data_IF_253816938568
#
_entry.id   IF_253816938568
#
_cell.length_a   1.000
_cell.length_b   1.000
_cell.length_c   1.000
_cell.angle_alpha   90.00
_cell.angle_beta   90.00
_cell.angle_gamma   90.00
#
_symmetry.space_group_name_H-M   'P 1'
#
loop_
_entity.id
_entity.type
_entity.pdbx_description
1 polymer ?
2 non-polymer ?
3 non-polymer ?
4 non-polymer ?
5 non-polymer ?
6 water ?
#
# COMPACT_ATOMS: atom_id res chain seq x y z
N UNK A 1 6.13 16.17 -19.65
CA UNK A 1 5.66 15.87 -21.03
C UNK A 1 4.20 15.42 -21.01
N UNK A 2 3.63 15.25 -22.20
CA UNK A 2 2.29 14.70 -22.36
C UNK A 2 2.27 13.26 -22.87
N UNK A 3 3.41 12.57 -22.76
CA UNK A 3 3.48 11.16 -23.15
C UNK A 3 3.40 10.24 -21.94
N UNK A 4 2.90 9.02 -22.12
CA UNK A 4 2.94 8.07 -21.01
C UNK A 4 4.36 7.65 -20.65
N UNK A 5 4.55 7.10 -19.44
CA UNK A 5 5.89 6.63 -19.06
C UNK A 5 6.37 5.48 -19.93
N UNK A 6 7.68 5.43 -20.16
CA UNK A 6 8.31 4.32 -20.87
C UNK A 6 8.10 3.04 -20.08
N UNK A 7 7.60 2.00 -20.76
CA UNK A 7 7.27 0.74 -20.14
C UNK A 7 8.48 -0.18 -19.90
N UNK A 8 8.27 -1.28 -19.20
CA UNK A 8 6.97 -1.61 -18.57
C UNK A 8 6.70 -0.75 -17.33
N UNK A 9 5.43 -0.66 -16.96
CA UNK A 9 4.99 0.16 -15.84
C UNK A 9 4.38 -0.75 -14.77
N UNK A 10 4.64 -0.42 -13.50
CA UNK A 10 4.08 -1.17 -12.36
C UNK A 10 3.72 -0.23 -11.21
N UNK A 11 2.42 -0.10 -10.95
CA UNK A 11 1.94 0.72 -9.83
C UNK A 11 2.40 0.11 -8.50
N UNK A 12 2.83 0.98 -7.60
CA UNK A 12 3.41 0.58 -6.31
C UNK A 12 2.29 0.54 -5.26
N UNK A 13 2.21 -0.56 -4.53
CA UNK A 13 1.22 -0.75 -3.47
C UNK A 13 1.57 -0.02 -2.18
N UNK A 14 0.56 0.18 -1.33
CA UNK A 14 0.74 0.91 -0.08
C UNK A 14 1.64 0.18 0.92
N UNK A 15 1.71 -1.14 0.79
CA UNK A 15 2.51 -2.00 1.67
C UNK A 15 3.92 -2.28 1.13
N UNK A 16 4.32 -1.57 0.08
CA UNK A 16 5.71 -1.57 -0.36
C UNK A 16 6.51 -0.55 0.45
N UNK A 17 7.84 -0.58 0.34
CA UNK A 17 8.67 0.42 1.03
C UNK A 17 8.18 1.83 0.78
N UNK A 18 8.04 2.60 1.86
CA UNK A 18 7.73 4.02 1.79
C UNK A 18 8.90 4.80 2.37
N UNK A 19 9.33 5.83 1.64
CA UNK A 19 10.36 6.75 2.12
C UNK A 19 9.79 7.81 3.05
N UNK A 20 8.48 8.08 2.96
CA UNK A 20 7.85 9.13 3.76
C UNK A 20 6.34 8.97 3.75
N UNK A 21 5.69 9.83 4.53
CA UNK A 21 4.24 10.01 4.50
C UNK A 21 3.96 11.50 4.36
N UNK A 22 2.93 11.83 3.58
CA UNK A 22 2.59 13.19 3.21
C UNK A 22 1.30 13.63 3.90
N UNK A 23 1.40 14.73 4.66
CA UNK A 23 0.27 15.33 5.38
C UNK A 23 0.28 16.84 5.07
N UNK A 24 -0.78 17.54 5.48
CA UNK A 24 -0.95 18.96 5.13
C UNK A 24 -1.36 19.79 6.33
N UNK A 25 -0.84 21.03 6.39
CA UNK A 25 -1.23 22.04 7.37
C UNK A 25 -1.98 23.15 6.62
N UNK A 26 -3.07 23.73 7.14
CA UNK A 26 -3.74 23.40 8.40
C UNK A 26 -4.17 21.94 8.52
N UNK A 27 -4.02 21.40 9.73
CA UNK A 27 -4.11 19.98 9.98
C UNK A 27 -5.54 19.44 9.99
N UNK A 28 -5.67 18.19 9.53
CA UNK A 28 -6.85 17.38 9.75
C UNK A 28 -6.60 16.14 10.57
N UNK A 29 -5.40 16.02 11.14
CA UNK A 29 -5.01 14.86 11.93
C UNK A 29 -4.47 15.32 13.28
N UNK A 30 -4.58 14.45 14.31
CA UNK A 30 -4.10 14.82 15.63
C UNK A 30 -2.58 14.86 15.71
N UNK A 31 -2.07 15.76 16.54
CA UNK A 31 -0.64 15.88 16.74
C UNK A 31 0.00 14.57 17.21
N UNK A 32 -0.73 13.81 18.03
CA UNK A 32 -0.24 12.52 18.51
C UNK A 32 0.07 11.56 17.36
N UNK A 33 -0.73 11.60 16.28
CA UNK A 33 -0.46 10.78 15.10
C UNK A 33 0.82 11.22 14.41
N UNK A 34 1.00 12.53 14.24
CA UNK A 34 2.21 13.06 13.61
C UNK A 34 3.44 12.64 14.43
N UNK A 35 3.34 12.75 15.76
CA UNK A 35 4.40 12.31 16.66
C UNK A 35 4.71 10.83 16.46
N UNK A 36 3.67 9.99 16.42
CA UNK A 36 3.89 8.54 16.27
C UNK A 36 4.51 8.23 14.90
N UNK A 37 4.01 8.89 13.85
CA UNK A 37 4.58 8.71 12.51
C UNK A 37 6.06 9.07 12.47
N UNK A 38 6.38 10.24 13.01
CA UNK A 38 7.75 10.76 12.98
C UNK A 38 8.76 9.99 13.84
N UNK A 39 8.28 9.15 14.77
CA UNK A 39 9.19 8.31 15.56
C UNK A 39 10.07 7.45 14.65
N UNK A 40 9.48 6.88 13.60
CA UNK A 40 10.19 5.95 12.69
C UNK A 40 10.29 6.37 11.23
N UNK A 41 9.41 7.26 10.76
CA UNK A 41 9.31 7.57 9.33
C UNK A 41 9.37 9.06 9.08
N UNK A 42 9.82 9.42 7.88
CA UNK A 42 9.84 10.81 7.46
C UNK A 42 8.41 11.28 7.24
N UNK A 43 8.08 12.41 7.85
CA UNK A 43 6.80 13.07 7.65
C UNK A 43 7.06 14.34 6.85
N UNK A 44 6.46 14.42 5.66
CA UNK A 44 6.52 15.61 4.82
C UNK A 44 5.24 16.39 5.06
N UNK A 45 5.36 17.61 5.58
CA UNK A 45 4.19 18.47 5.81
C UNK A 45 4.10 19.51 4.70
N UNK A 46 2.94 19.58 4.05
CA UNK A 46 2.68 20.61 3.05
C UNK A 46 2.23 21.88 3.78
N UNK A 47 2.90 22.99 3.46
CA UNK A 47 2.60 24.33 3.99
C UNK A 47 2.60 25.33 2.85
N UNK A 48 2.01 26.50 3.07
CA UNK A 48 1.82 27.50 2.02
C UNK A 48 2.97 28.49 1.87
N UNK A 49 3.84 28.56 2.87
CA UNK A 49 4.90 29.55 2.90
C UNK A 49 5.95 29.16 3.91
N UNK A 50 7.08 29.86 3.84
CA UNK A 50 8.18 29.69 4.80
C UNK A 50 7.72 30.01 6.22
N UNK A 51 6.94 31.08 6.38
CA UNK A 51 6.40 31.46 7.69
C UNK A 51 5.50 30.37 8.27
N UNK A 52 4.70 29.77 7.40
CA UNK A 52 3.81 28.69 7.85
C UNK A 52 4.62 27.44 8.24
N UNK A 53 5.66 27.13 7.48
CA UNK A 53 6.61 26.09 7.88
C UNK A 53 7.09 26.33 9.31
N UNK A 54 7.52 27.55 9.60
CA UNK A 54 8.03 27.86 10.93
C UNK A 54 6.97 27.80 12.03
N UNK A 55 5.74 28.17 11.71
CA UNK A 55 4.62 27.98 12.64
C UNK A 55 4.44 26.49 12.99
N UNK A 56 4.51 25.63 11.98
CA UNK A 56 4.40 24.19 12.17
C UNK A 56 5.58 23.65 12.99
N UNK A 57 6.79 24.11 12.68
CA UNK A 57 7.98 23.69 13.45
C UNK A 57 7.82 24.01 14.94
N UNK A 58 7.32 25.21 15.25
CA UNK A 58 7.06 25.58 16.63
C UNK A 58 6.10 24.59 17.31
N UNK A 59 5.01 24.26 16.63
CA UNK A 59 4.03 23.29 17.15
C UNK A 59 4.63 21.90 17.34
N UNK A 60 5.39 21.44 16.34
CA UNK A 60 6.09 20.14 16.44
C UNK A 60 7.07 20.10 17.61
N UNK A 61 7.82 21.19 17.78
CA UNK A 61 8.78 21.30 18.88
C UNK A 61 8.08 21.24 20.24
N UNK A 62 6.99 22.00 20.36
CA UNK A 62 6.22 22.04 21.61
C UNK A 62 5.58 20.70 21.97
N UNK A 63 5.24 19.91 20.95
CA UNK A 63 4.62 18.59 21.13
C UNK A 63 5.60 17.42 21.22
N UNK A 64 6.90 17.69 21.15
CA UNK A 64 7.92 16.64 21.28
C UNK A 64 8.07 15.73 20.07
N UNK A 65 7.73 16.26 18.89
CA UNK A 65 7.86 15.51 17.64
C UNK A 65 9.34 15.36 17.30
N UNK A 66 9.72 14.19 16.78
CA UNK A 66 11.09 13.93 16.30
C UNK A 66 11.37 14.77 15.05
N UNK A 67 11.98 15.94 15.25
CA UNK A 67 12.25 16.87 14.15
C UNK A 67 13.18 16.33 13.08
N UNK A 68 14.06 15.38 13.41
CA UNK A 68 14.95 14.78 12.40
C UNK A 68 14.17 14.10 11.30
N UNK A 69 12.93 13.69 11.58
CA UNK A 69 12.06 13.11 10.55
C UNK A 69 11.00 14.06 9.99
N UNK A 70 11.16 15.37 10.18
CA UNK A 70 10.19 16.36 9.71
C UNK A 70 10.72 17.16 8.53
N UNK A 71 10.08 16.98 7.39
CA UNK A 71 10.38 17.65 6.14
C UNK A 71 9.18 18.48 5.66
N UNK A 72 9.41 19.41 4.73
CA UNK A 72 8.36 20.33 4.27
C UNK A 72 8.36 20.54 2.77
N UNK A 73 7.16 20.72 2.20
CA UNK A 73 6.99 21.20 0.83
C UNK A 73 6.17 22.47 0.91
N UNK A 74 6.63 23.52 0.21
CA UNK A 74 5.92 24.78 0.15
C UNK A 74 5.08 24.82 -1.14
N UNK A 75 3.77 24.79 -0.97
CA UNK A 75 2.83 24.80 -2.09
C UNK A 75 1.45 25.13 -1.57
N UNK A 76 0.66 25.80 -2.39
CA UNK A 76 -0.73 26.08 -2.06
C UNK A 76 -1.55 24.80 -2.13
N UNK A 77 -2.42 24.60 -1.14
CA UNK A 77 -3.40 23.52 -1.16
C UNK A 77 -4.74 24.04 -0.67
N UNK A 78 -5.81 23.41 -1.15
CA UNK A 78 -7.18 23.71 -0.69
C UNK A 78 -7.61 22.89 0.53
N UNK A 79 -7.06 21.69 0.70
CA UNK A 79 -7.54 20.79 1.75
C UNK A 79 -6.46 19.90 2.33
N UNK A 80 -6.82 19.23 3.44
CA UNK A 80 -5.93 18.27 4.08
C UNK A 80 -6.12 16.83 3.62
N UNK A 81 -6.94 16.60 2.58
CA UNK A 81 -7.18 15.24 2.09
C UNK A 81 -6.09 14.80 1.12
N UNK A 82 -4.87 14.65 1.63
CA UNK A 82 -3.72 14.33 0.79
C UNK A 82 -3.86 12.95 0.12
N UNK A 83 -4.64 12.06 0.71
CA UNK A 83 -4.94 10.79 0.06
C UNK A 83 -5.50 10.98 -1.33
N UNK A 84 -6.34 11.99 -1.48
CA UNK A 84 -7.20 12.08 -2.64
C UNK A 84 -6.63 12.85 -3.81
N UNK A 85 -5.75 13.81 -3.55
CA UNK A 85 -5.22 14.68 -4.60
C UNK A 85 -3.72 14.57 -4.89
N UNK A 86 -2.94 13.94 -4.00
CA UNK A 86 -1.50 13.85 -4.25
C UNK A 86 -1.23 12.75 -5.28
N UNK A 87 -0.02 12.70 -5.82
CA UNK A 87 0.27 11.84 -6.96
C UNK A 87 0.35 10.36 -6.60
N UNK A 88 0.15 9.52 -7.61
CA UNK A 88 0.25 8.07 -7.44
C UNK A 88 1.61 7.59 -7.91
N UNK A 89 2.17 6.60 -7.23
CA UNK A 89 3.51 6.12 -7.52
C UNK A 89 3.53 4.88 -8.41
N UNK A 90 4.43 4.88 -9.38
CA UNK A 90 4.63 3.74 -10.26
C UNK A 90 6.09 3.60 -10.63
N UNK A 91 6.53 2.34 -10.74
CA UNK A 91 7.81 2.05 -11.37
C UNK A 91 7.63 2.06 -12.88
N UNK A 92 8.64 2.54 -13.59
CA UNK A 92 8.63 2.55 -15.04
C UNK A 92 10.06 2.41 -15.58
N UNK A 93 10.17 2.10 -16.87
CA UNK A 93 11.46 2.01 -17.54
C UNK A 93 12.47 1.12 -16.77
N UNK A 94 11.97 -0.03 -16.31
CA UNK A 94 12.72 -1.05 -15.53
C UNK A 94 13.06 -0.67 -14.08
N UNK A 95 13.74 0.46 -13.89
CA UNK A 95 14.29 0.80 -12.58
C UNK A 95 14.13 2.27 -12.20
N UNK A 96 13.02 2.89 -12.62
CA UNK A 96 12.73 4.27 -12.22
C UNK A 96 11.41 4.33 -11.46
N UNK A 97 11.32 5.29 -10.55
CA UNK A 97 10.09 5.57 -9.81
C UNK A 97 9.58 6.92 -10.29
N UNK A 98 8.30 6.94 -10.67
CA UNK A 98 7.65 8.14 -11.18
C UNK A 98 6.36 8.44 -10.44
N UNK A 99 5.85 9.64 -10.69
CA UNK A 99 4.60 10.12 -10.12
C UNK A 99 3.56 10.26 -11.23
N UNK A 100 2.34 9.85 -10.95
CA UNK A 100 1.23 9.95 -11.91
C UNK A 100 0.22 10.95 -11.36
N UNK A 101 0.01 12.04 -12.12
CA UNK A 101 -1.01 13.04 -11.87
C UNK A 101 -2.30 12.60 -12.57
N UNK A 102 -3.41 13.17 -12.12
CA UNK A 102 -4.74 12.86 -12.63
C UNK A 102 -5.61 14.09 -12.38
N UNK A 103 -6.81 14.12 -12.94
CA UNK A 103 -7.74 15.23 -12.71
C UNK A 103 -8.50 14.92 -11.41
N UNK A 104 -8.18 15.67 -10.36
CA UNK A 104 -8.84 15.50 -9.07
C UNK A 104 -10.34 15.75 -9.24
N UNK A 105 -11.16 14.82 -8.73
CA UNK A 105 -12.61 14.88 -8.94
C UNK A 105 -13.37 15.85 -8.01
N UNK A 106 -12.73 16.98 -7.67
CA UNK A 106 -13.30 18.01 -6.81
C UNK A 106 -12.89 19.37 -7.38
N UNK A 107 -13.70 20.42 -7.14
CA UNK A 107 -13.39 21.77 -7.60
C UNK A 107 -12.39 22.45 -6.66
N UNK A 108 -11.17 21.91 -6.65
CA UNK A 108 -10.12 22.28 -5.72
C UNK A 108 -8.84 22.42 -6.54
N UNK A 109 -8.65 23.59 -7.17
CA UNK A 109 -7.59 23.71 -8.18
C UNK A 109 -6.16 23.66 -7.65
N UNK A 110 -5.94 24.09 -6.41
CA UNK A 110 -4.61 24.00 -5.79
C UNK A 110 -4.28 22.56 -5.41
N UNK A 111 -5.25 21.86 -4.83
CA UNK A 111 -5.13 20.41 -4.61
C UNK A 111 -4.80 19.70 -5.93
N UNK A 112 -5.55 20.03 -6.98
CA UNK A 112 -5.38 19.39 -8.28
C UNK A 112 -3.98 19.62 -8.86
N UNK A 113 -3.43 20.81 -8.65
CA UNK A 113 -2.13 21.17 -9.20
C UNK A 113 -0.97 20.57 -8.41
N UNK A 114 -1.22 20.21 -7.14
CA UNK A 114 -0.15 19.86 -6.20
C UNK A 114 0.88 18.81 -6.67
N UNK A 115 0.44 17.74 -7.36
CA UNK A 115 1.42 16.70 -7.74
C UNK A 115 2.69 17.20 -8.44
N UNK A 116 2.61 18.26 -9.25
CA UNK A 116 3.82 18.81 -9.87
C UNK A 116 4.85 19.26 -8.82
N UNK A 117 4.39 19.86 -7.72
CA UNK A 117 5.28 20.29 -6.64
C UNK A 117 5.86 19.10 -5.87
N UNK A 118 5.04 18.05 -5.73
CA UNK A 118 5.47 16.80 -5.12
C UNK A 118 6.59 16.14 -5.93
N UNK A 119 6.39 16.04 -7.24
CA UNK A 119 7.40 15.45 -8.12
C UNK A 119 8.71 16.27 -8.11
N UNK A 120 8.58 17.59 -8.13
CA UNK A 120 9.73 18.48 -8.07
C UNK A 120 10.51 18.29 -6.77
N UNK A 121 9.80 18.25 -5.65
CA UNK A 121 10.42 18.03 -4.34
C UNK A 121 11.16 16.69 -4.28
N UNK A 122 10.51 15.64 -4.78
CA UNK A 122 11.09 14.30 -4.74
C UNK A 122 12.20 14.06 -5.77
N UNK A 123 12.27 14.92 -6.80
CA UNK A 123 13.25 14.75 -7.86
C UNK A 123 12.92 13.60 -8.80
N UNK A 124 11.62 13.41 -9.08
CA UNK A 124 11.17 12.34 -9.98
C UNK A 124 10.33 12.91 -11.10
N UNK A 125 10.21 12.16 -12.19
CA UNK A 125 9.39 12.56 -13.32
C UNK A 125 7.90 12.38 -13.00
N UNK A 126 7.08 13.27 -13.56
CA UNK A 126 5.62 13.18 -13.43
C UNK A 126 4.98 12.94 -14.80
N UNK A 127 3.92 12.13 -14.81
CA UNK A 127 3.18 11.78 -16.01
C UNK A 127 1.70 12.08 -15.79
N UNK A 128 1.05 12.64 -16.80
CA UNK A 128 -0.34 13.11 -16.68
C UNK A 128 -1.36 12.14 -17.24
N UNK A 129 -2.06 11.44 -16.36
CA UNK A 129 -3.10 10.51 -16.77
C UNK A 129 -4.43 11.26 -16.79
N UNK A 130 -4.99 11.47 -17.99
CA UNK A 130 -6.19 12.29 -18.13
C UNK A 130 -7.47 11.49 -17.81
N UNK A 131 -7.66 11.24 -16.52
CA UNK A 131 -8.88 10.64 -15.98
C UNK A 131 -9.26 11.44 -14.75
N UNK A 132 -10.56 11.62 -14.55
CA UNK A 132 -11.07 12.13 -13.29
C UNK A 132 -10.94 11.02 -12.26
N UNK A 133 -10.16 11.28 -11.21
CA UNK A 133 -9.79 10.27 -10.22
C UNK A 133 -9.67 10.87 -8.82
N UNK A 134 -9.52 9.97 -7.85
CA UNK A 134 -9.27 10.36 -6.47
C UNK A 134 -8.58 9.19 -5.77
N UNK A 135 -7.48 9.48 -5.08
CA UNK A 135 -6.70 8.44 -4.43
C UNK A 135 -7.44 7.58 -3.42
N UNK A 136 -8.43 8.16 -2.74
CA UNK A 136 -9.25 7.39 -1.79
C UNK A 136 -10.02 6.27 -2.46
N UNK A 137 -10.30 6.44 -3.75
CA UNK A 137 -10.98 5.41 -4.51
C UNK A 137 -10.02 4.52 -5.33
N UNK A 138 -8.77 4.42 -4.92
CA UNK A 138 -7.77 3.66 -5.64
C UNK A 138 -6.92 2.85 -4.70
N UNK A 139 -6.72 1.58 -5.03
CA UNK A 139 -5.68 0.79 -4.41
C UNK A 139 -5.17 -0.24 -5.41
N UNK A 140 -3.86 -0.49 -5.36
CA UNK A 140 -3.24 -1.52 -6.21
C UNK A 140 -2.58 -2.59 -5.37
N UNK A 141 -2.49 -3.81 -5.93
CA UNK A 141 -1.80 -4.89 -5.23
C UNK A 141 -0.29 -4.96 -5.47
N UNK A 142 0.22 -4.11 -6.35
CA UNK A 142 1.63 -4.16 -6.77
C UNK A 142 1.97 -5.21 -7.83
N UNK A 143 0.95 -5.88 -8.35
CA UNK A 143 1.08 -6.90 -9.38
C UNK A 143 0.11 -6.63 -10.55
N UNK A 144 -0.23 -5.36 -10.77
CA UNK A 144 -1.04 -4.98 -11.90
C UNK A 144 -2.54 -4.98 -11.73
N UNK A 145 -3.04 -5.27 -10.51
CA UNK A 145 -4.48 -5.14 -10.22
C UNK A 145 -4.77 -3.87 -9.45
N UNK A 146 -5.92 -3.27 -9.72
CA UNK A 146 -6.40 -2.13 -8.95
C UNK A 146 -7.91 -2.27 -8.76
N UNK A 147 -8.36 -1.95 -7.56
CA UNK A 147 -9.78 -1.94 -7.22
C UNK A 147 -10.24 -0.51 -7.06
N UNK A 148 -11.37 -0.19 -7.67
CA UNK A 148 -12.02 1.12 -7.52
C UNK A 148 -13.52 0.94 -7.49
N UNK A 149 -14.22 1.85 -6.81
CA UNK A 149 -15.67 1.94 -6.97
C UNK A 149 -16.03 2.46 -8.37
N UNK A 150 -17.30 2.25 -8.70
CA UNK A 150 -17.89 2.59 -9.98
C UNK A 150 -17.70 4.03 -10.48
N UNK A 151 -17.42 4.99 -9.60
CA UNK A 151 -17.19 6.37 -10.03
C UNK A 151 -15.98 6.52 -10.97
N UNK A 152 -15.05 5.57 -10.93
CA UNK A 152 -13.96 5.52 -11.90
C UNK A 152 -14.48 5.50 -13.35
N UNK A 153 -15.62 4.85 -13.58
CA UNK A 153 -16.28 4.90 -14.89
C UNK A 153 -17.26 6.06 -15.00
N UNK A 154 -18.12 6.25 -13.99
CA UNK A 154 -19.23 7.21 -14.12
C UNK A 154 -18.78 8.67 -14.13
N UNK A 155 -17.65 8.98 -13.50
CA UNK A 155 -17.07 10.33 -13.57
C UNK A 155 -16.14 10.54 -14.77
N UNK A 156 -16.02 9.50 -15.61
CA UNK A 156 -15.30 9.56 -16.88
C UNK A 156 -16.21 9.04 -18.00
N UNK A 157 -17.45 9.50 -17.99
CA UNK A 157 -18.50 8.93 -18.85
C UNK A 157 -18.36 9.26 -20.34
N UNK A 158 -17.51 10.23 -20.69
CA UNK A 158 -17.21 10.49 -22.11
C UNK A 158 -16.28 9.42 -22.71
N UNK A 159 -15.62 8.65 -21.85
CA UNK A 159 -14.80 7.52 -22.28
C UNK A 159 -15.54 6.20 -22.08
N UNK A 160 -15.27 5.24 -22.95
CA UNK A 160 -15.73 3.86 -22.74
C UNK A 160 -14.97 3.24 -21.57
N UNK A 161 -15.52 2.18 -21.01
CA UNK A 161 -14.83 1.42 -19.96
C UNK A 161 -13.45 0.97 -20.45
N UNK A 162 -13.38 0.47 -21.70
CA UNK A 162 -12.11 0.07 -22.31
C UNK A 162 -11.07 1.21 -22.35
N UNK A 163 -11.52 2.41 -22.72
CA UNK A 163 -10.63 3.59 -22.75
C UNK A 163 -10.13 3.98 -21.36
N UNK A 164 -11.00 3.89 -20.36
CA UNK A 164 -10.61 4.12 -18.97
C UNK A 164 -9.58 3.07 -18.54
N UNK A 165 -9.87 1.80 -18.83
CA UNK A 165 -8.93 0.70 -18.52
C UNK A 165 -7.57 0.93 -19.20
N UNK A 166 -7.60 1.37 -20.46
CA UNK A 166 -6.35 1.60 -21.20
C UNK A 166 -5.51 2.73 -20.61
N UNK A 167 -6.15 3.79 -20.12
CA UNK A 167 -5.41 4.86 -19.44
C UNK A 167 -4.70 4.32 -18.21
N UNK A 168 -5.40 3.47 -17.45
CA UNK A 168 -4.80 2.86 -16.26
C UNK A 168 -3.63 1.93 -16.63
N UNK A 169 -3.75 1.23 -17.75
CA UNK A 169 -2.66 0.39 -18.26
C UNK A 169 -1.44 1.24 -18.68
N UNK A 170 -1.69 2.28 -19.46
CA UNK A 170 -0.59 3.10 -20.01
C UNK A 170 0.17 3.90 -18.95
N UNK A 171 -0.53 4.41 -17.94
CA UNK A 171 0.10 5.26 -16.92
C UNK A 171 0.50 4.53 -15.64
N UNK A 172 -0.19 3.44 -15.32
CA UNK A 172 0.04 2.71 -14.06
C UNK A 172 0.36 1.23 -14.21
N UNK A 173 0.37 0.71 -15.45
CA UNK A 173 0.61 -0.71 -15.68
C UNK A 173 -0.49 -1.64 -15.21
N UNK A 174 -1.68 -1.10 -14.95
CA UNK A 174 -2.79 -1.90 -14.46
C UNK A 174 -3.34 -2.74 -15.62
N UNK A 175 -3.24 -4.06 -15.48
CA UNK A 175 -3.79 -5.02 -16.44
C UNK A 175 -5.12 -5.64 -15.99
N UNK A 176 -5.46 -5.47 -14.71
CA UNK A 176 -6.72 -5.93 -14.14
C UNK A 176 -7.34 -4.79 -13.33
N UNK A 177 -8.18 -4.01 -14.02
CA UNK A 177 -8.80 -2.82 -13.45
C UNK A 177 -10.17 -3.26 -12.96
N UNK A 178 -10.23 -3.55 -11.66
CA UNK A 178 -11.41 -4.16 -11.05
C UNK A 178 -12.31 -3.08 -10.47
N UNK A 179 -13.19 -2.57 -11.33
CA UNK A 179 -14.14 -1.53 -10.95
C UNK A 179 -15.45 -2.19 -10.57
N UNK A 180 -15.92 -1.88 -9.36
CA UNK A 180 -17.10 -2.52 -8.78
C UNK A 180 -18.09 -1.48 -8.28
N UNK A 181 -19.36 -1.89 -8.20
CA UNK A 181 -20.41 -1.03 -7.63
C UNK A 181 -20.16 -0.88 -6.14
N UNK A 182 -20.17 0.37 -5.66
CA UNK A 182 -19.80 0.66 -4.29
C UNK A 182 -20.87 0.06 -3.38
N UNK A 183 -20.46 -0.70 -2.35
CA UNK A 183 -21.41 -1.39 -1.46
C UNK A 183 -21.88 -0.57 -0.24
N UNK A 184 -21.41 0.66 -0.07
CA UNK A 184 -21.63 1.41 1.17
C UNK A 184 -22.86 2.32 1.26
N UNK A 185 -23.49 2.62 0.13
CA UNK A 185 -24.71 3.45 0.14
C UNK A 185 -24.55 4.86 0.70
N UNK A 186 -23.38 5.45 0.51
CA UNK A 186 -23.11 6.82 0.97
C UNK A 186 -22.59 7.65 -0.20
N UNK A 187 -22.39 8.96 0.01
CA UNK A 187 -22.10 9.87 -1.10
C UNK A 187 -20.73 9.66 -1.72
N UNK A 188 -19.76 9.25 -0.91
CA UNK A 188 -18.36 9.43 -1.32
C UNK A 188 -17.89 8.39 -2.34
N UNK A 189 -18.37 7.16 -2.26
CA UNK A 189 -18.01 6.10 -3.20
C UNK A 189 -16.49 5.92 -3.36
N UNK A 190 -15.80 5.80 -2.23
CA UNK A 190 -14.35 5.51 -2.21
C UNK A 190 -14.11 4.11 -1.66
N UNK A 191 -13.33 3.33 -2.39
CA UNK A 191 -12.91 2.00 -1.90
C UNK A 191 -12.38 2.02 -0.46
N UNK A 192 -11.66 3.07 -0.05
CA UNK A 192 -11.06 3.04 1.30
C UNK A 192 -12.05 3.12 2.45
N UNK A 193 -13.33 3.33 2.15
CA UNK A 193 -14.39 3.23 3.16
C UNK A 193 -14.97 1.84 3.31
N UNK A 194 -14.57 0.89 2.46
CA UNK A 194 -15.03 -0.50 2.60
C UNK A 194 -14.03 -1.61 2.31
N UNK A 195 -12.91 -1.30 1.66
CA UNK A 195 -11.98 -2.35 1.24
C UNK A 195 -10.53 -1.89 1.27
N UNK A 196 -9.63 -2.82 1.57
CA UNK A 196 -8.21 -2.51 1.64
C UNK A 196 -7.37 -3.77 1.41
N UNK A 197 -6.53 -3.77 0.38
CA UNK A 197 -5.50 -4.81 0.27
C UNK A 197 -4.54 -4.65 1.45
N UNK A 198 -4.35 -5.71 2.23
CA UNK A 198 -3.34 -5.71 3.29
C UNK A 198 -2.00 -6.29 2.84
N UNK A 199 -2.05 -7.08 1.78
CA UNK A 199 -0.91 -7.75 1.15
C UNK A 199 -1.41 -8.22 -0.22
N UNK A 200 -0.54 -8.76 -1.08
CA UNK A 200 -1.04 -9.22 -2.37
C UNK A 200 -2.10 -10.32 -2.28
N UNK A 201 -2.10 -11.05 -1.16
CA UNK A 201 -3.00 -12.17 -0.93
C UNK A 201 -4.03 -11.96 0.17
N UNK A 202 -4.20 -10.72 0.62
CA UNK A 202 -5.08 -10.41 1.75
C UNK A 202 -5.90 -9.16 1.45
N UNK A 203 -7.20 -9.23 1.67
CA UNK A 203 -8.05 -8.05 1.54
C UNK A 203 -9.00 -7.96 2.74
N UNK A 204 -9.11 -6.75 3.27
CA UNK A 204 -10.02 -6.42 4.36
C UNK A 204 -11.28 -5.84 3.75
N UNK A 205 -12.44 -6.37 4.15
CA UNK A 205 -13.73 -5.89 3.66
C UNK A 205 -14.60 -5.57 4.87
N UNK A 206 -15.17 -4.36 4.87
CA UNK A 206 -16.07 -3.92 5.93
C UNK A 206 -17.24 -4.88 6.14
N UNK A 207 -17.69 -4.99 7.40
CA UNK A 207 -18.86 -5.76 7.77
C UNK A 207 -19.74 -4.87 8.63
N UNK A 208 -21.05 -5.04 8.52
CA UNK A 208 -22.00 -4.30 9.33
C UNK A 208 -22.99 -5.27 9.98
N UNK A 209 -23.77 -4.81 10.97
CA UNK A 209 -24.78 -5.70 11.58
C UNK A 209 -25.79 -6.24 10.56
N UNK A 210 -26.38 -7.40 10.87
CA UNK A 210 -27.30 -8.09 9.95
C UNK A 210 -28.44 -7.20 9.41
N UNK A 211 -28.96 -6.31 10.27
CA UNK A 211 -30.10 -5.47 9.91
C UNK A 211 -29.72 -4.11 9.27
N UNK A 212 -28.42 -3.86 9.12
CA UNK A 212 -27.93 -2.66 8.43
C UNK A 212 -28.31 -2.78 6.94
N UNK A 213 -28.79 -1.69 6.31
CA UNK A 213 -29.24 -1.79 4.89
C UNK A 213 -28.19 -2.26 3.86
N UNK A 214 -26.93 -2.02 4.16
CA UNK A 214 -25.80 -2.46 3.33
C UNK A 214 -25.18 -3.81 3.73
N UNK A 215 -25.81 -4.53 4.65
CA UNK A 215 -25.24 -5.81 5.11
C UNK A 215 -24.99 -6.78 3.96
N UNK A 216 -26.01 -7.02 3.14
CA UNK A 216 -25.88 -7.99 2.04
C UNK A 216 -24.88 -7.52 0.96
N UNK A 217 -24.88 -6.24 0.64
CA UNK A 217 -23.93 -5.71 -0.35
C UNK A 217 -22.49 -5.98 0.10
N UNK A 218 -22.20 -5.78 1.37
CA UNK A 218 -20.86 -6.03 1.90
C UNK A 218 -20.52 -7.52 1.99
N UNK A 219 -21.48 -8.35 2.39
CA UNK A 219 -21.28 -9.81 2.35
C UNK A 219 -21.01 -10.28 0.92
N UNK A 220 -21.73 -9.74 -0.05
CA UNK A 220 -21.51 -10.08 -1.46
C UNK A 220 -20.10 -9.68 -1.92
N UNK A 221 -19.64 -8.50 -1.49
CA UNK A 221 -18.30 -8.04 -1.83
C UNK A 221 -17.24 -8.95 -1.22
N UNK A 222 -17.42 -9.34 0.04
CA UNK A 222 -16.48 -10.28 0.68
C UNK A 222 -16.44 -11.63 -0.06
N UNK A 223 -17.60 -12.16 -0.43
CA UNK A 223 -17.67 -13.41 -1.19
C UNK A 223 -16.99 -13.31 -2.55
N UNK A 224 -17.16 -12.17 -3.21
CA UNK A 224 -16.52 -11.90 -4.50
C UNK A 224 -14.99 -12.04 -4.40
N UNK A 225 -14.38 -11.42 -3.40
CA UNK A 225 -12.93 -11.54 -3.26
C UNK A 225 -12.49 -12.92 -2.78
N UNK A 226 -13.27 -13.54 -1.90
CA UNK A 226 -12.94 -14.89 -1.41
C UNK A 226 -12.91 -15.94 -2.53
N UNK A 227 -13.73 -15.72 -3.57
CA UNK A 227 -13.77 -16.61 -4.74
C UNK A 227 -12.69 -16.31 -5.78
N UNK A 228 -11.96 -15.22 -5.58
CA UNK A 228 -11.04 -14.72 -6.57
C UNK A 228 -9.61 -15.14 -6.26
N UNK A 229 -8.94 -15.67 -7.29
CA UNK A 229 -7.53 -16.00 -7.21
C UNK A 229 -6.71 -14.69 -7.21
N UNK A 230 -5.76 -14.58 -6.28
CA UNK A 230 -4.91 -13.40 -6.14
C UNK A 230 -3.62 -13.55 -6.97
N UNK A 231 -2.77 -12.52 -6.93
CA UNK A 231 -1.56 -12.48 -7.77
C UNK A 231 -0.59 -13.63 -7.48
N UNK A 232 -0.61 -14.13 -6.25
CA UNK A 232 0.22 -15.27 -5.85
C UNK A 232 -0.38 -16.64 -6.19
N UNK A 233 -1.62 -16.67 -6.68
CA UNK A 233 -2.23 -17.91 -7.18
C UNK A 233 -3.18 -18.62 -6.22
N UNK A 234 -3.19 -18.17 -4.96
CA UNK A 234 -4.12 -18.66 -3.96
C UNK A 234 -5.34 -17.74 -3.95
N UNK A 235 -6.44 -18.20 -3.37
CA UNK A 235 -7.59 -17.32 -3.15
C UNK A 235 -7.23 -16.26 -2.13
N UNK A 236 -7.79 -15.06 -2.28
CA UNK A 236 -7.58 -14.01 -1.26
C UNK A 236 -7.98 -14.52 0.11
N UNK A 237 -7.15 -14.23 1.10
CA UNK A 237 -7.54 -14.30 2.50
C UNK A 237 -8.39 -13.05 2.73
N UNK A 238 -9.66 -13.24 3.05
CA UNK A 238 -10.60 -12.13 3.27
C UNK A 238 -10.85 -11.95 4.76
N UNK A 239 -10.50 -10.77 5.24
CA UNK A 239 -10.66 -10.38 6.64
C UNK A 239 -11.80 -9.39 6.70
N UNK A 240 -12.48 -9.34 7.85
CA UNK A 240 -13.65 -8.47 8.01
C UNK A 240 -13.48 -7.57 9.21
N UNK A 241 -13.72 -6.27 9.01
CA UNK A 241 -13.73 -5.30 10.10
C UNK A 241 -15.19 -4.93 10.36
N UNK A 242 -15.67 -5.26 11.55
CA UNK A 242 -17.07 -5.02 11.91
C UNK A 242 -17.29 -3.60 12.43
N UNK A 243 -18.03 -2.83 11.65
CA UNK A 243 -18.46 -1.48 12.03
C UNK A 243 -19.86 -1.57 12.61
N UNK A 244 -19.95 -1.52 13.94
CA UNK A 244 -21.24 -1.55 14.63
C UNK A 244 -21.94 -0.19 14.58
N UNK A 245 -21.16 0.87 14.43
CA UNK A 245 -21.64 2.26 14.45
C UNK A 245 -20.86 3.13 13.44
N UNK A 246 -20.73 2.59 12.23
CA UNK A 246 -20.11 3.30 11.10
C UNK A 246 -18.67 3.78 11.38
N UNK A 247 -17.93 3.02 12.18
CA UNK A 247 -16.53 3.35 12.48
C UNK A 247 -15.69 3.08 11.21
N UNK A 248 -14.74 3.98 10.91
CA UNK A 248 -13.97 3.89 9.66
C UNK A 248 -12.76 2.92 9.71
N UNK A 249 -13.00 1.69 10.14
CA UNK A 249 -11.89 0.75 10.40
C UNK A 249 -11.09 0.32 9.18
N UNK A 250 -11.66 0.38 7.97
CA UNK A 250 -10.88 0.08 6.75
C UNK A 250 -10.03 1.27 6.29
N UNK A 251 -10.25 2.44 6.88
CA UNK A 251 -9.58 3.68 6.49
C UNK A 251 -8.27 3.87 7.25
N UNK A 252 -7.41 2.86 7.14
CA UNK A 252 -6.14 2.80 7.83
C UNK A 252 -4.99 3.08 6.87
N UNK A 253 -3.81 3.34 7.43
CA UNK A 253 -2.59 3.54 6.65
C UNK A 253 -1.59 2.44 6.98
N UNK A 254 -1.12 1.73 5.95
CA UNK A 254 0.03 0.84 6.08
C UNK A 254 1.26 1.65 5.69
N UNK A 255 2.20 1.79 6.62
CA UNK A 255 3.43 2.52 6.37
C UNK A 255 4.58 1.66 6.84
N UNK A 256 5.27 1.05 5.87
CA UNK A 256 6.36 0.11 6.16
C UNK A 256 5.87 -1.01 7.08
N UNK A 257 6.43 -1.18 8.28
CA UNK A 257 6.04 -2.29 9.18
C UNK A 257 5.04 -1.87 10.28
N UNK A 258 4.33 -0.76 10.07
CA UNK A 258 3.32 -0.29 11.02
C UNK A 258 2.02 -0.03 10.29
N UNK A 259 0.91 -0.17 11.02
CA UNK A 259 -0.43 0.08 10.49
C UNK A 259 -1.16 0.99 11.48
N UNK A 260 -1.67 2.10 10.95
CA UNK A 260 -2.33 3.12 11.75
C UNK A 260 -3.82 3.06 11.46
N UNK A 261 -4.59 2.65 12.47
CA UNK A 261 -6.02 2.36 12.32
C UNK A 261 -6.81 3.40 13.11
N UNK A 262 -7.71 4.14 12.44
CA UNK A 262 -8.53 5.10 13.21
C UNK A 262 -9.53 4.37 14.09
N UNK A 263 -9.70 4.86 15.31
CA UNK A 263 -10.64 4.28 16.29
C UNK A 263 -11.50 5.40 16.84
N UNK A 264 -12.79 5.13 17.02
CA UNK A 264 -13.69 6.15 17.56
C UNK A 264 -14.84 5.61 18.42
N UNK A 265 -14.64 4.45 19.02
CA UNK A 265 -15.54 3.92 20.05
C UNK A 265 -16.64 3.03 19.52
N UNK A 266 -17.16 2.08 20.31
CA UNK A 266 -16.70 1.79 21.69
C UNK A 266 -15.34 1.10 21.72
N UNK A 267 -14.66 1.17 22.87
CA UNK A 267 -13.31 0.62 23.03
C UNK A 267 -13.22 -0.87 22.65
N UNK A 268 -14.20 -1.66 23.08
CA UNK A 268 -14.21 -3.11 22.77
C UNK A 268 -14.31 -3.38 21.27
N UNK A 269 -15.14 -2.60 20.58
CA UNK A 269 -15.35 -2.74 19.14
C UNK A 269 -14.10 -2.27 18.38
N UNK A 270 -13.47 -1.19 18.85
CA UNK A 270 -12.18 -0.74 18.32
C UNK A 270 -11.14 -1.83 18.45
N UNK A 271 -11.05 -2.42 19.64
CA UNK A 271 -10.06 -3.47 19.88
C UNK A 271 -10.32 -4.71 19.01
N UNK A 272 -11.59 -5.04 18.78
CA UNK A 272 -11.93 -6.14 17.86
C UNK A 272 -11.35 -5.86 16.45
N UNK A 273 -11.51 -4.63 15.96
CA UNK A 273 -10.97 -4.24 14.66
C UNK A 273 -9.44 -4.35 14.63
N UNK A 274 -8.79 -3.84 15.68
CA UNK A 274 -7.33 -3.95 15.79
C UNK A 274 -6.90 -5.42 15.78
N UNK A 275 -7.64 -6.29 16.46
CA UNK A 275 -7.35 -7.72 16.46
C UNK A 275 -7.39 -8.35 15.08
N UNK A 276 -8.32 -7.89 14.24
CA UNK A 276 -8.39 -8.41 12.87
C UNK A 276 -7.09 -8.09 12.12
N UNK A 277 -6.63 -6.84 12.23
CA UNK A 277 -5.36 -6.46 11.61
C UNK A 277 -4.19 -7.26 12.17
N UNK A 278 -4.17 -7.46 13.48
CA UNK A 278 -3.08 -8.22 14.11
C UNK A 278 -3.03 -9.67 13.62
N UNK A 279 -4.19 -10.30 13.49
CA UNK A 279 -4.32 -11.67 12.98
C UNK A 279 -3.89 -11.74 11.52
N UNK A 280 -4.34 -10.78 10.72
CA UNK A 280 -4.03 -10.76 9.28
C UNK A 280 -2.57 -10.47 8.96
N UNK A 281 -1.92 -9.69 9.83
CA UNK A 281 -0.62 -9.10 9.51
C UNK A 281 0.45 -9.36 10.58
N UNK A 282 0.82 -10.64 10.78
CA UNK A 282 1.86 -10.93 11.76
C UNK A 282 3.16 -10.21 11.45
N UNK A 283 3.82 -9.74 12.51
CA UNK A 283 5.04 -8.95 12.37
C UNK A 283 4.85 -7.45 12.28
N UNK A 284 3.65 -7.00 11.92
CA UNK A 284 3.35 -5.57 11.85
C UNK A 284 2.94 -5.04 13.22
N UNK A 285 3.30 -3.80 13.51
CA UNK A 285 2.83 -3.11 14.70
C UNK A 285 1.52 -2.42 14.35
N UNK A 286 0.43 -2.86 14.97
CA UNK A 286 -0.90 -2.32 14.72
C UNK A 286 -1.20 -1.26 15.80
N UNK A 287 -1.51 -0.04 15.36
CA UNK A 287 -1.63 1.12 16.25
C UNK A 287 -3.02 1.75 16.06
N UNK A 288 -3.81 1.73 17.13
CA UNK A 288 -5.08 2.45 17.16
C UNK A 288 -4.85 3.93 17.37
N UNK A 289 -5.54 4.77 16.59
CA UNK A 289 -5.33 6.22 16.62
C UNK A 289 -6.64 6.97 16.87
N UNK A 290 -6.72 7.65 18.01
CA UNK A 290 -7.86 8.49 18.34
C UNK A 290 -7.83 9.74 17.49
N UNK A 291 -9.01 10.26 17.15
CA UNK A 291 -9.12 11.45 16.32
C UNK A 291 -8.88 12.74 17.09
N UNK A 292 -8.59 13.80 16.33
CA UNK A 292 -8.48 15.15 16.88
C UNK A 292 -9.90 15.71 17.11
N UNK A 293 -10.10 16.38 18.25
CA UNK A 293 -11.41 16.95 18.58
C UNK A 293 -11.95 17.93 17.52
N UNK A 294 -11.08 18.78 16.99
CA UNK A 294 -11.47 19.78 15.99
C UNK A 294 -11.79 19.22 14.61
N UNK A 295 -11.14 18.12 14.26
CA UNK A 295 -11.30 17.47 12.95
C UNK A 295 -11.45 15.96 13.14
N UNK A 296 -12.58 15.53 13.71
CA UNK A 296 -12.75 14.11 14.10
C UNK A 296 -12.79 13.15 12.92
N UNK A 297 -12.56 11.88 13.21
CA UNK A 297 -12.77 10.84 12.22
C UNK A 297 -14.27 10.75 11.90
N UNK A 298 -14.57 10.45 10.65
CA UNK A 298 -15.94 10.26 10.18
C UNK A 298 -15.98 8.93 9.45
N UNK A 299 -17.16 8.34 9.32
CA UNK A 299 -17.33 7.10 8.57
C UNK A 299 -16.80 7.15 7.14
N UNK A 300 -16.98 8.29 6.49
CA UNK A 300 -16.56 8.51 5.10
C UNK A 300 -15.21 9.22 4.96
N UNK A 301 -14.52 9.48 6.07
CA UNK A 301 -13.34 10.35 6.03
C UNK A 301 -12.54 10.17 7.31
N UNK A 302 -11.45 9.41 7.23
CA UNK A 302 -10.63 9.21 8.42
C UNK A 302 -9.13 9.21 8.08
N UNK A 303 -8.34 8.36 8.74
CA UNK A 303 -6.89 8.48 8.73
C UNK A 303 -6.29 8.26 7.32
N UNK A 304 -6.74 7.22 6.62
CA UNK A 304 -6.25 6.98 5.24
C UNK A 304 -6.50 8.18 4.34
N UNK A 305 -7.65 8.84 4.53
CA UNK A 305 -8.04 9.99 3.72
C UNK A 305 -7.13 11.21 3.88
N UNK A 306 -6.42 11.29 5.00
CA UNK A 306 -5.66 12.48 5.38
C UNK A 306 -4.16 12.20 5.43
N UNK A 307 -3.74 11.14 4.76
CA UNK A 307 -2.34 10.76 4.63
C UNK A 307 -2.10 10.22 3.23
N UNK A 308 -0.86 10.27 2.77
CA UNK A 308 -0.44 9.52 1.57
C UNK A 308 0.99 9.08 1.71
N UNK A 309 1.20 7.77 1.61
CA UNK A 309 2.55 7.21 1.58
C UNK A 309 3.32 7.71 0.36
N UNK A 310 4.63 7.81 0.53
CA UNK A 310 5.53 8.28 -0.53
C UNK A 310 6.55 7.19 -0.82
N UNK A 311 6.61 6.75 -2.07
CA UNK A 311 7.55 5.70 -2.46
C UNK A 311 9.00 6.17 -2.40
N UNK A 312 9.90 5.18 -2.41
CA UNK A 312 11.34 5.41 -2.36
C UNK A 312 11.85 5.54 -3.79
N UNK A 313 12.33 6.73 -4.15
CA UNK A 313 12.85 6.92 -5.51
C UNK A 313 14.07 6.04 -5.82
N UNK A 314 14.78 5.59 -4.78
CA UNK A 314 15.89 4.64 -4.93
C UNK A 314 15.53 3.20 -4.56
N UNK A 315 14.24 2.87 -4.61
CA UNK A 315 13.68 1.57 -4.19
C UNK A 315 14.48 0.36 -4.67
N UNK A 316 14.84 -0.50 -3.73
CA UNK A 316 15.39 -1.81 -4.04
C UNK A 316 14.20 -2.76 -4.16
N UNK A 317 13.79 -3.03 -5.40
CA UNK A 317 12.54 -3.74 -5.69
C UNK A 317 12.79 -5.23 -5.96
N UNK A 318 12.12 -6.09 -5.20
CA UNK A 318 12.13 -7.54 -5.39
C UNK A 318 10.83 -7.99 -6.04
N UNK A 319 10.92 -8.55 -7.25
CA UNK A 319 9.79 -9.14 -7.97
C UNK A 319 9.82 -10.63 -7.74
N UNK A 320 8.77 -11.19 -7.17
CA UNK A 320 8.72 -12.61 -6.84
C UNK A 320 7.31 -13.15 -6.81
N UNK A 321 7.09 -14.27 -7.49
CA UNK A 321 5.85 -15.03 -7.39
C UNK A 321 6.19 -16.28 -6.59
N UNK A 322 5.59 -16.47 -5.42
CA UNK A 322 6.03 -17.52 -4.53
C UNK A 322 5.56 -18.93 -4.89
N UNK A 323 6.30 -19.91 -4.36
CA UNK A 323 5.93 -21.32 -4.35
C UNK A 323 5.18 -21.56 -3.06
N UNK A 324 3.91 -21.97 -3.20
CA UNK A 324 3.00 -22.13 -2.06
C UNK A 324 2.26 -23.46 -2.11
N UNK A 325 1.89 -23.96 -0.94
CA UNK A 325 1.05 -25.14 -0.82
C UNK A 325 1.73 -26.43 -1.28
N UNK A 326 0.94 -27.38 -1.74
CA UNK A 326 1.46 -28.69 -2.14
C UNK A 326 2.17 -28.59 -3.49
N UNK A 327 3.47 -28.83 -3.48
CA UNK A 327 4.30 -28.69 -4.68
C UNK A 327 4.81 -30.05 -5.13
N UNK A 328 4.71 -30.29 -6.43
CA UNK A 328 5.00 -31.60 -7.03
C UNK A 328 6.48 -31.97 -6.95
N UNK A 329 7.38 -31.02 -7.18
CA UNK A 329 8.80 -31.32 -7.34
C UNK A 329 9.04 -32.01 -8.68
N UNK A 330 10.14 -32.75 -8.83
CA UNK A 330 11.16 -32.97 -7.80
C UNK A 330 12.06 -31.77 -7.53
N UNK A 331 12.06 -30.79 -8.43
CA UNK A 331 12.77 -29.54 -8.21
C UNK A 331 11.82 -28.52 -7.59
N UNK A 332 12.35 -27.72 -6.69
CA UNK A 332 11.61 -26.65 -6.03
C UNK A 332 12.43 -25.39 -6.23
N UNK A 333 12.26 -24.78 -7.40
CA UNK A 333 13.08 -23.65 -7.82
C UNK A 333 12.30 -22.35 -7.68
N UNK A 334 12.82 -21.43 -6.89
CA UNK A 334 12.23 -20.09 -6.77
C UNK A 334 13.00 -19.15 -7.68
N UNK A 335 12.31 -18.14 -8.19
CA UNK A 335 12.93 -17.12 -9.04
C UNK A 335 12.56 -15.75 -8.53
N UNK A 336 13.50 -14.82 -8.54
CA UNK A 336 13.20 -13.44 -8.20
C UNK A 336 14.02 -12.50 -9.06
N UNK A 337 13.42 -11.38 -9.48
CA UNK A 337 14.17 -10.29 -10.07
C UNK A 337 14.39 -9.24 -9.00
N UNK A 338 15.59 -8.68 -8.95
CA UNK A 338 15.92 -7.61 -8.02
C UNK A 338 16.49 -6.48 -8.85
N UNK A 339 15.94 -5.29 -8.65
CA UNK A 339 16.30 -4.08 -9.40
C UNK A 339 16.59 -2.97 -8.39
N UNK A 340 17.70 -2.27 -8.58
CA UNK A 340 18.06 -1.15 -7.74
C UNK A 340 17.69 0.15 -8.47
N UNK A 341 16.66 0.83 -7.99
CA UNK A 341 16.31 2.14 -8.54
C UNK A 341 17.32 3.22 -8.11
N UNK A 342 18.18 2.91 -7.12
CA UNK A 342 19.33 3.75 -6.76
C UNK A 342 20.54 3.56 -7.68
N UNK A 343 20.45 2.63 -8.64
CA UNK A 343 21.58 2.26 -9.52
C UNK A 343 22.80 1.80 -8.73
N UNK A 344 22.53 1.03 -7.67
CA UNK A 344 23.56 0.56 -6.76
C UNK A 344 23.85 -0.90 -7.08
N UNK A 345 25.07 -1.34 -6.77
CA UNK A 345 25.41 -2.75 -6.89
C UNK A 345 24.66 -3.55 -5.84
N UNK A 346 23.97 -4.59 -6.29
CA UNK A 346 23.16 -5.45 -5.42
C UNK A 346 24.02 -6.62 -4.93
N UNK A 347 24.10 -6.78 -3.62
CA UNK A 347 24.77 -7.93 -3.00
C UNK A 347 24.60 -7.91 -1.48
N UNK A 348 24.24 -9.03 -0.82
CA UNK A 348 23.86 -10.29 -1.45
C UNK A 348 22.37 -10.38 -1.75
N UNK A 349 21.99 -11.38 -2.52
CA UNK A 349 20.59 -11.79 -2.67
C UNK A 349 20.49 -13.20 -2.11
N UNK A 350 19.68 -13.36 -1.07
CA UNK A 350 19.60 -14.60 -0.31
C UNK A 350 18.19 -15.14 -0.19
N UNK A 351 18.08 -16.46 -0.08
CA UNK A 351 16.87 -17.12 0.38
C UNK A 351 17.11 -17.52 1.84
N UNK A 352 16.27 -17.00 2.73
CA UNK A 352 16.21 -17.48 4.12
C UNK A 352 15.14 -18.52 4.23
N UNK A 353 15.47 -19.67 4.82
CA UNK A 353 14.52 -20.78 4.88
C UNK A 353 14.59 -21.55 6.20
N UNK A 354 13.50 -22.26 6.47
CA UNK A 354 13.43 -23.16 7.62
C UNK A 354 12.65 -24.40 7.20
N UNK A 355 13.15 -25.56 7.62
CA UNK A 355 12.57 -26.84 7.25
C UNK A 355 11.94 -27.49 8.48
N UNK A 356 10.66 -27.83 8.37
CA UNK A 356 9.90 -28.48 9.43
C UNK A 356 9.83 -27.72 10.77
N UNK A 357 9.91 -26.39 10.68
CA UNK A 357 9.42 -25.52 11.75
C UNK A 357 10.30 -25.21 12.95
N UNK A 358 11.48 -25.82 13.04
CA UNK A 358 12.30 -25.70 14.23
C UNK A 358 13.66 -25.06 13.97
N UNK A 359 14.17 -24.43 15.03
CA UNK A 359 15.42 -23.72 14.97
C UNK A 359 15.25 -22.40 14.26
N UNK A 360 16.38 -21.85 13.82
CA UNK A 360 16.42 -20.55 13.19
C UNK A 360 16.38 -20.70 11.68
N UNK A 361 16.00 -19.61 11.01
CA UNK A 361 16.07 -19.56 9.56
C UNK A 361 17.54 -19.54 9.13
N UNK A 362 17.83 -20.24 8.04
CA UNK A 362 19.18 -20.32 7.48
C UNK A 362 19.23 -19.57 6.15
N UNK A 363 20.35 -18.89 5.89
CA UNK A 363 20.55 -18.13 4.67
C UNK A 363 21.29 -18.95 3.63
N UNK A 364 20.83 -18.89 2.38
CA UNK A 364 21.55 -19.41 1.23
C UNK A 364 21.57 -18.36 0.13
N UNK A 365 22.73 -18.15 -0.48
CA UNK A 365 22.83 -17.24 -1.60
C UNK A 365 22.06 -17.78 -2.80
N UNK A 366 21.28 -16.90 -3.43
CA UNK A 366 20.67 -17.21 -4.72
C UNK A 366 21.75 -17.09 -5.80
N UNK A 367 21.50 -17.73 -6.94
CA UNK A 367 22.40 -17.67 -8.09
C UNK A 367 21.87 -16.65 -9.09
N UNK A 368 22.71 -15.72 -9.51
CA UNK A 368 22.32 -14.77 -10.54
C UNK A 368 22.53 -15.42 -11.90
N UNK A 369 21.42 -15.75 -12.55
CA UNK A 369 21.46 -16.43 -13.85
C UNK A 369 21.76 -15.44 -14.97
N UNK A 370 21.11 -14.29 -14.92
CA UNK A 370 21.32 -13.20 -15.86
C UNK A 370 21.14 -11.90 -15.09
N UNK A 371 21.36 -10.77 -15.75
CA UNK A 371 21.35 -9.48 -15.06
C UNK A 371 20.02 -9.26 -14.32
N UNK A 372 20.10 -9.12 -13.00
CA UNK A 372 18.95 -8.90 -12.13
C UNK A 372 18.02 -10.09 -11.91
N UNK A 373 18.36 -11.27 -12.44
CA UNK A 373 17.48 -12.45 -12.36
C UNK A 373 18.16 -13.53 -11.54
N UNK A 374 17.56 -13.86 -10.40
CA UNK A 374 18.13 -14.76 -9.41
C UNK A 374 17.25 -15.98 -9.21
N UNK A 375 17.88 -17.15 -9.01
CA UNK A 375 17.13 -18.37 -8.69
C UNK A 375 17.78 -19.13 -7.55
N UNK A 376 16.99 -20.02 -6.95
CA UNK A 376 17.46 -20.89 -5.88
C UNK A 376 16.62 -22.16 -5.87
N UNK A 377 17.28 -23.30 -5.71
CA UNK A 377 16.61 -24.59 -5.70
C UNK A 377 16.74 -25.28 -4.34
N UNK A 378 15.60 -25.62 -3.73
CA UNK A 378 15.61 -26.31 -2.44
C UNK A 378 16.02 -27.76 -2.66
N UNK A 379 17.09 -28.18 -2.00
CA UNK A 379 17.67 -29.53 -2.17
C UNK A 379 17.55 -30.39 -0.92
N UNK A 380 17.59 -31.70 -1.11
CA UNK A 380 17.58 -32.66 -0.02
C UNK A 380 16.27 -32.80 0.72
N UNK A 381 15.17 -32.34 0.14
CA UNK A 381 13.89 -32.39 0.83
C UNK A 381 13.18 -33.72 0.59
N UNK A 382 12.55 -34.20 1.65
CA UNK A 382 11.79 -35.46 1.63
C UNK A 382 10.31 -35.18 1.51
N UNK A 383 9.58 -36.20 1.05
CA UNK A 383 8.14 -36.11 0.90
C UNK A 383 7.50 -35.70 2.23
N UNK A 384 6.59 -34.73 2.14
CA UNK A 384 5.89 -34.11 3.29
C UNK A 384 6.70 -33.11 4.12
N UNK A 385 7.96 -32.84 3.75
CA UNK A 385 8.71 -31.75 4.41
C UNK A 385 8.00 -30.42 4.19
N UNK A 386 7.95 -29.62 5.24
CA UNK A 386 7.33 -28.30 5.23
C UNK A 386 8.43 -27.24 5.14
N UNK A 387 8.29 -26.32 4.21
CA UNK A 387 9.28 -25.27 3.99
C UNK A 387 8.66 -23.91 4.28
N UNK A 388 9.38 -23.08 5.05
CA UNK A 388 9.10 -21.66 5.18
C UNK A 388 10.25 -20.92 4.54
N UNK A 389 9.98 -19.88 3.76
CA UNK A 389 11.07 -19.10 3.17
C UNK A 389 10.69 -17.64 2.91
N UNK A 390 11.72 -16.83 2.77
CA UNK A 390 11.58 -15.47 2.26
C UNK A 390 12.85 -15.07 1.54
N UNK A 391 12.75 -13.98 0.76
CA UNK A 391 13.89 -13.49 0.00
C UNK A 391 14.43 -12.24 0.69
N UNK A 392 15.74 -12.05 0.63
CA UNK A 392 16.42 -10.90 1.22
C UNK A 392 17.41 -10.35 0.21
N UNK A 393 17.45 -9.03 0.07
CA UNK A 393 18.41 -8.37 -0.81
C UNK A 393 18.92 -7.11 -0.15
N UNK A 394 20.16 -6.76 -0.49
CA UNK A 394 20.78 -5.52 -0.05
C UNK A 394 21.58 -4.93 -1.20
N UNK A 395 21.79 -3.62 -1.16
CA UNK A 395 22.68 -2.96 -2.14
C UNK A 395 23.64 -1.99 -1.46
N UNK A 396 24.60 -1.48 -2.21
CA UNK A 396 25.61 -0.62 -1.60
C UNK A 396 25.18 0.84 -1.40
N UNK A 397 23.92 1.16 -1.66
CA UNK A 397 23.34 2.42 -1.20
C UNK A 397 22.90 2.34 0.27
N UNK A 398 22.97 1.14 0.86
CA UNK A 398 22.57 0.92 2.25
C UNK A 398 21.15 0.37 2.38
N UNK A 399 20.47 0.15 1.25
CA UNK A 399 19.10 -0.37 1.28
C UNK A 399 19.11 -1.86 1.54
N UNK A 400 18.11 -2.31 2.31
CA UNK A 400 17.94 -3.70 2.71
C UNK A 400 16.45 -3.99 2.62
N UNK A 401 16.07 -5.01 1.85
CA UNK A 401 14.66 -5.36 1.65
C UNK A 401 14.45 -6.85 1.71
N UNK A 402 13.27 -7.26 2.17
CA UNK A 402 12.84 -8.64 2.06
C UNK A 402 11.58 -8.75 1.22
N UNK A 403 11.31 -9.96 0.72
CA UNK A 403 10.02 -10.29 0.14
C UNK A 403 9.53 -11.58 0.81
N UNK A 404 8.38 -11.56 1.50
CA UNK A 404 7.50 -10.38 1.67
C UNK A 404 8.14 -9.25 2.45
N UNK A 405 7.53 -8.07 2.37
CA UNK A 405 8.07 -6.88 3.02
C UNK A 405 8.44 -7.12 4.49
N UNK A 406 7.55 -7.76 5.23
CA UNK A 406 7.75 -7.97 6.67
C UNK A 406 8.80 -9.04 6.98
N UNK A 407 9.09 -9.91 6.02
CA UNK A 407 10.14 -10.91 6.17
C UNK A 407 9.75 -12.06 7.08
N UNK A 408 10.63 -12.35 8.03
CA UNK A 408 10.60 -13.59 8.80
C UNK A 408 9.30 -13.87 9.57
N UNK A 409 8.60 -12.83 10.09
CA UNK A 409 7.34 -13.13 10.78
C UNK A 409 6.19 -13.71 9.94
N UNK A 410 6.28 -13.61 8.61
CA UNK A 410 5.18 -14.06 7.73
C UNK A 410 5.74 -14.66 6.43
N UNK A 411 6.46 -15.77 6.55
CA UNK A 411 7.15 -16.35 5.40
C UNK A 411 6.21 -17.09 4.46
N UNK A 412 6.67 -17.31 3.23
CA UNK A 412 5.96 -18.17 2.30
C UNK A 412 6.09 -19.61 2.77
N UNK A 413 5.02 -20.39 2.60
CA UNK A 413 4.98 -21.78 3.06
C UNK A 413 4.58 -22.73 1.93
N UNK A 414 5.36 -23.80 1.76
CA UNK A 414 4.98 -24.87 0.84
C UNK A 414 5.35 -26.24 1.40
N UNK A 415 4.78 -27.28 0.81
CA UNK A 415 5.01 -28.65 1.22
C UNK A 415 5.55 -29.44 0.03
N UNK A 416 6.60 -30.21 0.30
CA UNK A 416 7.22 -31.05 -0.72
C UNK A 416 6.42 -32.33 -0.88
N UNK A 417 5.82 -32.53 -2.07
CA UNK A 417 5.08 -33.76 -2.35
C UNK A 417 5.92 -34.85 -3.01
N UNK A 418 6.94 -34.46 -3.77
CA UNK A 418 7.76 -35.39 -4.56
C UNK A 418 6.90 -36.33 -5.43
N UNK A 419 6.02 -35.72 -6.23
CA UNK A 419 5.15 -36.44 -7.15
C UNK A 419 5.06 -35.71 -8.50
X LIG B 1 -16.96 18.90 3.05
X LIG B 1 -16.87 17.40 3.07
X LIG B 1 -15.85 16.89 2.06
X LIG B 1 -15.68 17.49 0.99
X LIG B 1 -18.23 16.77 2.78
X LIG C 1 -15.18 15.79 2.41
X LIG C 1 -14.14 15.16 1.59
X LIG C 1 -14.60 14.97 0.15
X LIG C 1 -15.70 14.43 -0.09
X LIG C 1 -13.74 13.80 2.20
X LIG C 1 -12.63 13.04 1.51
X LIG C 1 -12.32 11.74 2.28
X LIG C 1 -11.51 10.79 1.51
X LIG C 1 -10.84 9.71 1.99
X LIG C 1 -10.16 9.00 1.07
X LIG C 1 -13.90 15.38 -0.78
X LIG D 1 -10.37 20.18 4.51
X LIG D 1 -9.06 20.76 4.57
X LIG D 1 -11.33 21.15 3.83
X LIG D 1 -11.63 22.22 4.73
X LIG E 1 5.51 -5.79 -4.33
X LIG E 1 6.38 -5.22 -3.34
X LIG E 1 4.09 -5.85 -3.79
X LIG E 1 4.08 -6.53 -2.52
X LIG F 1 -0.73 -14.77 8.01
X LIG F 1 -0.12 -14.58 6.74
X LIG F 1 -2.25 -14.67 7.92
X LIG F 1 -2.73 -15.76 7.13
X LIG G 1 2.54 -15.34 3.54
X LIG G 1 1.21 -14.98 3.18
X LIG G 1 3.56 -14.36 2.95
X LIG G 1 3.49 -13.12 3.66
X LIG H 1 10.40 -12.70 -11.38
X LIG H 1 9.07 -13.22 -11.28
X LIG H 1 11.41 -13.82 -11.57
X LIG H 1 11.31 -14.30 -12.91
X LIG I 1 -12.88 12.25 -18.23
X LIG I 1 -12.83 10.96 -18.84
X LIG I 1 -11.54 12.96 -18.27
X LIG I 1 -11.88 14.35 -18.09
X LIG J 1 17.52 -26.69 2.23
X LIG J 1 17.82 -28.08 2.10
X LIG J 1 17.15 -26.07 0.89
X LIG J 1 18.19 -26.24 -0.07
X LIG K 1 8.41 -2.12 -13.66
X LIG K 1 7.93 -3.08 -14.60
X LIG K 1 9.31 -1.06 -14.30
X LIG K 1 9.61 -1.36 -15.68
X LIG L 1 3.88 -17.81 10.55
X LIG L 1 3.36 -18.12 9.26
X LIG L 1 2.89 -16.99 11.34
X LIG L 1 2.53 -15.87 10.52
X LIG M 1 -5.73 12.66 -23.52
X LIG M 1 -5.27 11.46 -24.12
X LIG M 1 -6.53 13.45 -24.53
X LIG M 1 -6.17 14.84 -24.50
X LIG N 1 -19.15 -8.02 -5.88
X LIG N 1 -20.39 -7.87 -5.17
X LIG N 1 -18.87 -6.82 -6.76
X LIG N 1 -19.75 -6.83 -7.88
X LIG O 1 -4.27 -10.76 -9.41
X LIG O 1 -3.48 -11.03 -10.57
X LIG O 1 -5.43 -11.72 -9.31
X LIG O 1 -6.38 -11.18 -8.38
X LIG P 1 13.66 18.74 2.60
X LIG P 1 13.84 20.02 1.99
X LIG P 1 12.51 18.74 3.61
X LIG P 1 12.34 19.94 4.36
X LIG Q 1 -8.22 -3.86 -17.37
X LIG Q 1 -7.64 -3.65 -18.67
X LIG Q 1 -9.45 -4.77 -17.47
X LIG Q 1 -9.56 -5.51 -16.25
X LIG R 1 -8.85 24.62 4.97
X LIG R 1 -7.48 25.03 4.86
X LIG R 1 -9.11 23.93 6.32
X LIG R 1 -8.27 22.78 6.46
X LIG S 1 -8.82 -16.36 5.55
X LIG S 1 -7.80 -17.22 6.08
X LIG S 1 -9.02 -15.10 6.40
X LIG S 1 -10.27 -15.15 7.07
X LIG T 1 -18.38 5.63 -24.80
X LIG T 1 -18.87 4.33 -24.39
X LIG T 1 -18.95 6.73 -23.90
X LIG T 1 -19.17 7.91 -24.68
X LIG U 1 -4.15 16.62 -10.37
#
# INVERSE_FOLDING_TARGET
SMNPPAGPVRAIAEYERSAAVLVRYPFGIPMELIKELAKNDKVITIVASESQKNTVITQYTQSGVNLSNCDFIIAKTDSYWTRDYTGWFAMYDTNKVGLVDFIYNRPRPNDDEFPKYEAQYLGIEMFGMKLKQTGGNYMTDGYGSAVQSHIAYTENSSLSQAQVNQKMKDYLGITHHDVVQDPNGEYINHVDCWGKYLAPNKILIRKVPDNHPQHQALEDMAAYFAAQTCAWGTKYEVYRALATNEQPYTNSLILNNRVFVPVNGPASVDNDALNVYKTAMPGYEIIGVKGASGTPWLGTDALHCRTHEVADKGYLYIKHYPILGEQAGPDYKIEADVVSCANATISPVQCYYRINGSGSFKAADMTMESTGHYTYSFTGLNKNDKVEYYISAADNSGRKETYPFIGEPDPFKFTCMNETNTCTVTGAAKALRAWFNA
ALA N CA C O CB
ARG N CA C O CB CG CD NE CZ NH1 OXT
EDO C1 O1 C2 O2
EDO C1 O1 C2 O2
EDO C1 O1 C2 O2
EDO C1 O1 C2 O2
EDO C1 O1 C2 O2
EDO C1 O1 C2 O2
EDO C1 O1 C2 O2
EDO C1 O1 C2 O2
EDO C1 O1 C2 O2
EDO C1 O1 C2 O2
EDO C1 O1 C2 O2
EDO C1 O1 C2 O2
EDO C1 O1 C2 O2
EDO C1 O1 C2 O2
EDO C1 O1 C2 O2
EDO C1 O1 C2 O2
EDO C1 O1 C2 O2
NA NA
#
